data_IF_086897257967
#
_entry.id   IF_086897257967
#
_cell.length_a   1.000
_cell.length_b   1.000
_cell.length_c   1.000
_cell.angle_alpha   90.00
_cell.angle_beta   90.00
_cell.angle_gamma   90.00
#
_symmetry.space_group_name_H-M   'P 1'
#
loop_
_entity.id
_entity.type
_entity.pdbx_description
1 polymer ?
#
# COMPACT_ATOMS: atom_id res chain seq x y z
N UNK A 1 -28.58 16.06 -20.10
CA UNK A 1 -28.54 14.71 -19.47
C UNK A 1 -26.45 14.70 -19.74
N UNK A 2 -26.53 14.44 -19.30
CA UNK A 2 -24.67 14.55 -19.04
C UNK A 2 -24.43 12.98 -19.48
N UNK A 3 -23.83 13.27 -20.54
CA UNK A 3 -23.52 11.26 -21.11
C UNK A 3 -22.03 10.84 -20.37
N UNK A 4 -22.64 9.59 -19.92
CA UNK A 4 -21.71 8.83 -19.52
C UNK A 4 -20.10 8.47 -19.89
N UNK A 5 -19.02 8.87 -19.19
CA UNK A 5 -17.48 8.99 -19.90
C UNK A 5 -17.43 7.38 -19.40
N UNK A 6 -16.76 6.94 -20.89
CA UNK A 6 -16.36 5.72 -20.50
C UNK A 6 -14.75 5.88 -19.15
N UNK A 7 -14.70 4.82 -18.80
CA UNK A 7 -13.78 4.50 -17.83
C UNK A 7 -12.61 5.07 -18.28
N UNK A 8 -12.30 5.82 -17.81
CA UNK A 8 -10.66 6.38 -18.04
C UNK A 8 -9.59 5.39 -17.17
N UNK A 9 -9.38 4.25 -18.11
CA UNK A 9 -7.73 3.49 -17.33
C UNK A 9 -7.06 4.17 -17.63
N UNK A 10 -6.66 4.93 -17.11
CA UNK A 10 -5.17 5.29 -16.78
C UNK A 10 -4.56 4.44 -16.47
N UNK A 11 -4.07 3.71 -17.45
CA UNK A 11 -2.38 3.14 -17.54
C UNK A 11 -1.64 3.79 -16.88
N UNK A 12 -1.17 3.36 -15.39
CA UNK A 12 -0.21 3.76 -14.35
C UNK A 12 1.31 4.13 -15.14
N UNK A 13 1.18 5.33 -15.81
CA UNK A 13 2.51 5.13 -16.84
C UNK A 13 3.66 5.41 -16.49
N UNK A 14 4.19 5.85 -14.97
CA UNK A 14 4.96 5.91 -14.00
C UNK A 14 5.07 4.51 -13.43
N UNK A 15 4.11 3.82 -13.26
CA UNK A 15 4.14 2.43 -11.98
C UNK A 15 4.63 1.85 -12.82
N UNK A 16 4.38 0.89 -13.93
CA UNK A 16 4.79 -0.01 -14.20
C UNK A 16 6.37 0.29 -14.90
N UNK A 17 6.92 1.47 -15.12
CA UNK A 17 8.18 1.77 -15.04
C UNK A 17 9.43 2.00 -13.85
N UNK A 18 8.78 2.26 -12.80
CA UNK A 18 9.40 2.21 -11.71
C UNK A 18 9.64 1.24 -11.07
N UNK A 19 8.45 -0.14 -11.16
CA UNK A 19 8.46 -1.44 -10.98
C UNK A 19 9.70 -2.05 -11.62
N UNK A 20 9.97 -1.58 -12.79
CA UNK A 20 10.84 -2.48 -13.85
C UNK A 20 12.40 -1.62 -13.51
N UNK A 21 12.40 -0.94 -12.73
CA UNK A 21 13.62 -0.29 -12.19
C UNK A 21 14.73 -0.86 -11.05
N UNK A 22 13.70 -1.57 -10.46
CA UNK A 22 13.91 -2.06 -9.27
C UNK A 22 14.45 -3.07 -9.04
N UNK A 23 15.84 -3.83 -7.88
CA UNK A 23 16.20 -4.81 -8.20
C UNK A 23 15.29 -5.98 -7.69
N UNK A 24 14.56 -6.91 -8.37
CA UNK A 24 13.41 -8.17 -8.21
C UNK A 24 14.43 -9.09 -6.57
N UNK A 25 15.87 -8.99 -6.66
CA UNK A 25 16.31 -9.44 -5.46
C UNK A 25 16.05 -8.67 -4.21
N UNK A 26 15.39 -7.90 -4.47
CA UNK A 26 15.09 -6.96 -2.93
C UNK A 26 14.37 -7.93 -2.19
N UNK A 27 15.19 -8.07 -0.79
CA UNK A 27 13.94 -8.67 0.21
C UNK A 27 12.98 -8.10 0.20
N UNK A 28 12.53 -6.82 0.52
CA UNK A 28 11.38 -6.26 0.37
C UNK A 28 10.44 -6.25 -0.35
N UNK A 29 10.57 -6.80 -2.02
CA UNK A 29 9.71 -7.15 -3.22
C UNK A 29 9.21 -8.27 -2.51
N UNK A 30 10.57 -9.26 -2.83
CA UNK A 30 10.28 -10.66 -2.03
C UNK A 30 9.07 -10.80 -0.78
N UNK A 31 9.25 -10.32 -0.21
CA UNK A 31 8.52 -10.31 0.73
C UNK A 31 7.15 -9.95 0.55
N UNK A 32 7.21 -8.78 -0.19
CA UNK A 32 5.77 -8.17 -0.90
C UNK A 32 4.77 -9.59 -1.88
N UNK A 33 5.92 -10.11 -2.36
CA UNK A 33 4.89 -10.95 -3.13
C UNK A 33 4.47 -12.06 -2.36
N UNK A 34 5.20 -12.59 -1.37
CA UNK A 34 5.06 -14.08 -0.45
C UNK A 34 4.13 -13.39 0.57
N UNK A 35 3.26 -12.47 0.84
CA UNK A 35 2.25 -12.17 1.80
C UNK A 35 0.99 -11.78 0.94
N UNK A 36 -0.23 -12.36 1.71
CA UNK A 36 -1.54 -12.58 1.10
C UNK A 36 -1.77 -10.73 1.90
N UNK A 37 -2.15 -9.68 1.08
CA UNK A 37 -2.17 -8.14 1.57
C UNK A 37 -3.85 -8.55 1.77
N UNK A 38 -4.49 -9.47 1.25
CA UNK A 38 -5.97 -8.88 1.21
C UNK A 38 -6.37 -9.33 2.60
N UNK A 39 -6.06 -10.31 3.45
CA UNK A 39 -6.21 -10.42 4.75
C UNK A 39 -5.91 -9.89 5.30
N UNK A 40 -5.08 -9.07 5.66
CA UNK A 40 -4.64 -7.52 6.09
C UNK A 40 -5.97 -6.47 6.05
N UNK A 41 -6.29 -6.33 4.86
CA UNK A 41 -7.46 -5.18 4.52
C UNK A 41 -8.62 -5.89 4.96
N UNK A 42 -9.10 -6.83 4.65
CA UNK A 42 -10.49 -7.26 5.61
C UNK A 42 -10.18 -7.28 6.68
N UNK A 43 -9.32 -7.77 7.30
CA UNK A 43 -9.68 -8.06 9.07
C UNK A 43 -9.37 -7.07 9.47
N UNK A 44 -8.80 -5.55 9.10
CA UNK A 44 -7.91 -4.39 9.91
C UNK A 44 -9.45 -3.61 9.36
N UNK A 45 -9.89 -3.19 8.24
CA UNK A 45 -11.14 -2.52 7.18
C UNK A 45 -11.86 -1.93 8.59
N UNK A 46 -12.29 -3.37 9.38
CA UNK A 46 -13.77 -3.12 10.44
C UNK A 46 -13.35 -2.07 11.52
N UNK A 47 -11.80 -1.51 11.51
CA UNK A 47 -11.18 -0.30 12.71
C UNK A 47 -11.41 0.72 12.03
N UNK A 48 -11.65 0.83 10.74
CA UNK A 48 -11.19 2.43 9.96
C UNK A 48 -12.51 2.81 9.20
N UNK A 49 -13.09 4.32 9.66
CA UNK A 49 -14.38 4.43 9.33
C UNK A 49 -14.54 4.35 7.40
N UNK A 50 -15.33 3.98 6.92
CA UNK A 50 -15.63 3.53 5.78
C UNK A 50 -16.25 5.22 5.13
N UNK A 51 -17.38 5.62 5.25
CA UNK A 51 -17.73 6.84 5.23
C UNK A 51 -17.74 8.24 5.52
N UNK A 52 -17.30 7.98 6.55
CA UNK A 52 -16.74 9.85 7.24
C UNK A 52 -15.63 10.70 7.84
N UNK A 53 -15.48 11.15 7.56
CA UNK A 53 -14.24 11.79 7.88
C UNK A 53 -13.03 11.52 6.81
N UNK A 54 -11.53 11.58 7.37
CA UNK A 54 -10.67 11.65 6.22
C UNK A 54 -10.68 10.60 6.05
N UNK A 55 -10.14 9.79 4.70
CA UNK A 55 -9.85 8.54 4.31
C UNK A 55 -8.91 8.14 5.02
N UNK A 56 -9.07 6.48 5.81
CA UNK A 56 -7.54 6.10 6.37
C UNK A 56 -6.22 6.15 5.13
N UNK A 57 -5.38 6.12 5.91
CA UNK A 57 -4.09 5.51 5.18
C UNK A 57 -4.15 3.89 4.58
N UNK A 58 -4.21 3.62 3.40
CA UNK A 58 -4.10 2.01 2.70
C UNK A 58 -3.35 1.14 4.24
N UNK A 59 -4.17 0.00 4.91
CA UNK A 59 -3.83 -0.81 5.60
C UNK A 59 -2.58 -1.49 5.09
N UNK A 60 -2.07 -1.88 3.73
CA UNK A 60 -0.78 -2.14 3.47
C UNK A 60 0.10 -1.31 4.43
N UNK A 61 -0.06 -0.03 3.61
CA UNK A 61 1.13 0.87 4.47
C UNK A 61 1.36 0.59 6.02
N UNK A 62 -0.03 0.47 6.42
CA UNK A 62 0.23 0.81 7.89
C UNK A 62 1.43 -0.65 8.76
N UNK A 63 1.12 -1.68 8.13
CA UNK A 63 1.41 -3.01 8.12
C UNK A 63 3.25 -2.68 7.85
N UNK A 64 2.86 -2.63 6.46
CA UNK A 64 4.24 -2.22 6.27
C UNK A 64 5.35 -1.74 6.84
N UNK A 65 5.19 -0.41 7.53
CA UNK A 65 6.00 0.39 8.13
C UNK A 65 6.24 -0.48 9.25
N UNK A 66 5.13 -0.99 10.02
CA UNK A 66 5.09 -1.74 11.09
C UNK A 66 6.29 -2.85 10.96
N UNK A 67 5.91 -3.87 10.00
CA UNK A 67 7.03 -4.80 9.81
C UNK A 67 8.76 -4.19 9.65
N UNK A 68 8.92 -3.12 8.67
CA UNK A 68 9.99 -2.54 8.73
C UNK A 68 10.85 -1.69 9.44
N UNK A 69 9.52 -1.21 10.99
CA UNK A 69 9.95 -0.93 12.15
C UNK A 69 10.45 -2.44 13.03
N UNK A 70 10.30 -2.96 12.93
CA UNK A 70 10.62 -4.38 13.54
C UNK A 70 12.13 -5.32 13.05
N UNK A 71 12.00 -5.25 11.87
CA UNK A 71 13.23 -5.74 11.22
C UNK A 71 14.62 -5.10 11.55
N UNK A 72 13.95 -3.54 10.93
CA UNK A 72 15.25 -2.78 10.98
C UNK A 72 15.28 -1.87 12.45
N UNK A 73 14.47 -2.40 13.50
CA UNK A 73 14.70 -2.01 15.22
C UNK A 73 14.91 -0.66 15.02
N UNK A 74 13.56 0.02 14.19
CA UNK A 74 13.65 1.92 14.05
C UNK A 74 12.61 1.78 15.34
N UNK A 75 12.26 3.34 15.85
CA UNK A 75 11.66 4.31 16.19
C UNK A 75 10.26 4.39 15.68
N UNK A 76 9.38 4.75 16.21
CA UNK A 76 8.32 5.00 15.80
C UNK A 76 8.22 6.15 15.05
N UNK A 77 9.06 7.45 15.44
CA UNK A 77 9.65 8.77 15.03
C UNK A 77 10.72 8.28 13.81
N UNK A 78 11.27 7.29 13.28
CA UNK A 78 12.19 7.24 12.50
C UNK A 78 11.22 6.90 11.45
N UNK A 79 10.30 6.02 11.21
CA UNK A 79 9.30 4.87 10.11
C UNK A 79 8.59 6.12 9.50
N UNK A 80 8.09 7.25 10.28
CA UNK A 80 7.01 8.29 10.07
C UNK A 80 7.23 10.04 9.55
N UNK A 81 8.84 9.97 9.97
CA UNK A 81 9.29 11.14 9.47
C UNK A 81 9.98 11.01 8.30
#
# INVERSE_FOLDING_TARGET
MLTESLPISTQNLFHSELFNQLDTKDPLIALSHTMDWEVFDVVFSRHYCHDNGVPSKPIRLMVGLLILKQLENLSDERVVL
#
